data_IF_095770958169
#
_entry.id   IF_095770958169
#
_cell.length_a   1.000
_cell.length_b   1.000
_cell.length_c   1.000
_cell.angle_alpha   90.00
_cell.angle_beta   90.00
_cell.angle_gamma   90.00
#
_symmetry.space_group_name_H-M   'P 1'
#
loop_
_entity.id
_entity.type
_entity.pdbx_description
1 polymer ?
#
# COMPACT_ATOMS: atom_id res chain seq x y z
N UNK A 1 -23.03 12.29 10.46
CA UNK A 1 -22.04 12.85 9.53
C UNK A 1 -21.36 11.96 9.41
N UNK A 2 -20.84 10.43 9.04
CA UNK A 2 -19.89 9.90 9.07
C UNK A 2 -18.59 10.61 8.39
N UNK A 3 -17.75 10.68 9.60
CA UNK A 3 -16.17 11.62 9.04
C UNK A 3 -15.98 10.28 8.13
N UNK A 4 -15.78 10.35 7.04
CA UNK A 4 -15.48 9.49 6.26
C UNK A 4 -13.87 9.29 6.42
N UNK A 5 -13.33 8.21 6.99
CA UNK A 5 -11.86 8.46 7.25
C UNK A 5 -11.67 7.44 6.11
N UNK A 6 -11.05 7.94 5.35
CA UNK A 6 -10.54 7.38 4.13
C UNK A 6 -9.27 6.83 3.64
N UNK A 7 -8.37 6.96 4.63
CA UNK A 7 -7.36 6.64 4.86
C UNK A 7 -6.06 6.69 5.96
N UNK A 8 -5.90 5.98 7.23
CA UNK A 8 -5.72 6.43 8.52
C UNK A 8 -4.78 7.34 8.36
N UNK A 9 -4.71 8.37 9.36
CA UNK A 9 -3.84 9.12 10.01
C UNK A 9 -3.02 9.24 10.02
N UNK A 10 -2.35 10.29 9.22
CA UNK A 10 -0.73 10.37 8.83
C UNK A 10 -0.23 11.65 10.23
N UNK A 11 0.91 10.97 10.62
CA UNK A 11 1.94 11.33 11.75
C UNK A 11 1.73 13.06 11.65
N UNK A 12 1.33 13.93 12.25
CA UNK A 12 1.29 15.26 12.10
C UNK A 12 3.02 15.85 12.07
N UNK A 13 4.09 15.07 12.29
CA UNK A 13 5.34 15.19 12.53
C UNK A 13 5.94 15.37 10.86
N UNK A 14 7.14 16.56 10.55
CA UNK A 14 7.69 16.64 9.66
C UNK A 14 8.31 14.91 9.35
N UNK A 15 8.45 14.36 7.87
CA UNK A 15 9.29 13.50 7.62
C UNK A 15 10.68 13.30 8.28
N UNK A 16 10.84 11.93 8.83
CA UNK A 16 12.51 12.20 8.84
C UNK A 16 13.18 10.95 7.62
N UNK A 17 12.38 11.10 6.68
CA UNK A 17 13.81 10.46 5.04
C UNK A 17 14.44 11.73 5.22
N UNK A 18 14.89 11.18 4.42
CA UNK A 18 16.28 12.21 3.69
C UNK A 18 16.41 11.97 2.14
N UNK A 19 16.62 13.18 1.81
CA UNK A 19 16.39 13.06 -0.13
C UNK A 19 17.82 13.50 -0.05
N UNK A 20 18.34 13.30 -1.49
CA UNK A 20 19.69 13.99 -1.88
C UNK A 20 19.46 13.97 -3.53
N UNK A 21 19.93 15.24 -4.07
CA UNK A 21 18.89 15.68 -5.64
C UNK A 21 20.08 16.00 -6.08
N UNK A 22 21.19 15.42 -7.13
CA UNK A 22 21.78 15.52 -8.12
C UNK A 22 21.64 16.63 -8.96
N UNK A 23 22.62 17.33 -9.16
CA UNK A 23 22.68 18.31 -10.64
C UNK A 23 22.09 18.04 -11.77
N UNK A 24 22.13 16.66 -12.04
CA UNK A 24 21.72 16.18 -13.62
C UNK A 24 20.22 15.80 -13.08
N UNK A 25 19.49 15.73 -12.00
CA UNK A 25 18.02 15.16 -11.05
C UNK A 25 17.96 14.05 -10.66
N UNK A 26 19.05 13.67 -10.43
CA UNK A 26 19.15 12.07 -10.23
C UNK A 26 18.77 11.98 -8.63
N UNK A 27 17.48 11.12 -7.74
CA UNK A 27 17.65 11.38 -7.04
C UNK A 27 17.70 10.10 -5.87
N UNK A 28 18.10 10.58 -4.77
CA UNK A 28 18.52 9.15 -3.71
C UNK A 28 16.97 9.91 -2.91
N UNK A 29 16.19 8.76 -2.42
CA UNK A 29 15.31 9.13 -1.11
C UNK A 29 15.58 7.79 -0.23
N UNK A 30 15.52 8.24 1.33
CA UNK A 30 15.78 7.02 2.35
C UNK A 30 14.32 7.49 3.19
N UNK A 31 13.82 6.32 2.60
CA UNK A 31 12.68 6.65 3.67
C UNK A 31 12.83 6.44 5.21
N UNK A 32 12.33 6.55 6.53
CA UNK A 32 12.55 6.53 7.52
C UNK A 32 11.38 5.53 8.03
N UNK A 33 11.96 4.55 8.42
CA UNK A 33 10.79 3.47 9.51
C UNK A 33 9.88 3.91 10.68
N UNK A 34 10.60 5.46 10.88
CA UNK A 34 10.15 6.07 12.35
C UNK A 34 9.39 6.82 11.37
N UNK A 35 8.68 7.17 10.10
CA UNK A 35 7.65 7.60 9.57
C UNK A 35 6.45 6.28 9.40
N UNK A 36 6.73 5.64 9.78
CA UNK A 36 5.77 4.10 9.27
C UNK A 36 4.23 4.37 10.06
N UNK A 37 3.23 4.47 9.34
CA UNK A 37 2.01 4.81 10.90
C UNK A 37 1.03 3.75 10.63
N UNK A 38 0.08 3.15 11.33
CA UNK A 38 -0.70 2.54 11.04
C UNK A 38 -2.05 3.51 10.74
N UNK A 39 -2.81 2.29 9.55
CA UNK A 39 -3.58 2.88 9.03
C UNK A 39 -4.96 2.33 9.53
N UNK A 40 -6.23 2.74 9.19
CA UNK A 40 -7.44 2.54 9.21
C UNK A 40 -8.14 0.60 8.96
N UNK A 41 -7.00 0.16 7.72
CA UNK A 41 -7.13 -0.37 7.05
C UNK A 41 -6.24 -1.83 7.66
N UNK A 42 -5.97 -1.85 8.93
CA UNK A 42 -4.65 -2.64 9.72
C UNK A 42 -3.72 -3.15 8.85
N UNK A 43 -3.41 -2.15 7.68
CA UNK A 43 -2.02 -2.31 7.50
C UNK A 43 -1.01 -0.91 7.97
N UNK A 44 0.70 -1.55 8.51
CA UNK A 44 1.51 0.02 8.41
C UNK A 44 1.58 0.27 7.26
N UNK A 45 1.76 1.58 6.74
CA UNK A 45 1.77 2.30 5.55
C UNK A 45 3.61 3.19 6.09
N UNK A 46 4.78 2.95 4.95
CA UNK A 46 5.70 3.94 4.77
C UNK A 46 5.40 4.37 3.36
N UNK A 47 5.32 5.39 3.53
CA UNK A 47 5.26 6.45 1.98
C UNK A 47 6.97 6.27 1.94
N UNK A 48 7.36 5.67 0.58
CA UNK A 48 8.72 5.35 0.17
C UNK A 48 8.88 6.17 -1.23
N UNK A 49 8.29 6.75 -2.17
CA UNK A 49 8.36 7.15 -2.67
C UNK A 49 7.30 8.26 -3.37
N UNK A 50 7.14 9.38 -3.29
CA UNK A 50 5.90 10.38 -3.89
C UNK A 50 6.91 11.62 -4.14
N UNK A 51 6.73 12.22 -5.26
CA UNK A 51 7.85 13.21 -5.72
C UNK A 51 7.27 14.28 -7.17
N UNK A 52 6.84 15.43 -6.77
CA UNK A 52 6.64 15.83 -7.91
C UNK A 52 7.62 16.22 -9.35
N UNK A 53 9.05 15.37 -9.43
CA UNK A 53 9.70 15.34 -9.94
C UNK A 53 9.81 14.48 -10.72
N UNK A 54 8.48 13.22 -9.90
CA UNK A 54 8.40 12.01 -10.87
C UNK A 54 6.38 11.94 -10.30
N UNK A 55 5.75 12.53 -11.31
CA UNK A 55 4.13 12.52 -11.82
C UNK A 55 3.98 11.62 -11.87
N UNK A 56 4.40 10.24 -12.29
CA UNK A 56 3.34 8.92 -13.27
C UNK A 56 3.70 8.13 -11.96
N UNK A 57 4.10 8.21 -10.75
CA UNK A 57 3.99 7.21 -9.73
C UNK A 57 4.32 7.46 -8.39
N UNK A 58 3.39 6.39 -7.15
CA UNK A 58 4.26 6.66 -6.45
C UNK A 58 4.36 5.19 -5.68
N UNK A 59 4.95 4.99 -4.78
CA UNK A 59 5.81 3.94 -3.99
C UNK A 59 5.27 3.89 -2.25
N UNK A 60 4.61 2.90 -2.05
CA UNK A 60 4.13 2.69 -0.39
C UNK A 60 5.11 1.56 -0.28
N UNK A 61 5.28 1.02 0.94
CA UNK A 61 5.75 -0.39 1.81
C UNK A 61 4.53 -0.10 2.22
N UNK A 62 4.04 -1.95 2.07
CA UNK A 62 3.07 -1.88 3.14
C UNK A 62 3.47 -2.94 4.40
N UNK A 63 3.33 -3.61 5.59
CA UNK A 63 3.33 -4.11 6.28
C UNK A 63 2.08 -4.61 7.18
N UNK A 64 2.01 -6.17 7.22
CA UNK A 64 1.13 -6.33 7.80
C UNK A 64 1.42 -7.90 9.32
N UNK A 65 1.07 -7.18 10.20
CA UNK A 65 0.83 -8.41 11.24
C UNK A 65 1.04 -10.17 10.85
N UNK A 66 0.97 -10.97 11.49
CA UNK A 66 0.88 -12.21 11.43
C UNK A 66 -0.68 -12.08 11.82
N UNK A 67 -1.21 -12.81 10.66
CA UNK A 67 -3.16 -12.74 10.99
C UNK A 67 -4.08 -11.83 10.91
N UNK A 68 -2.82 -10.58 10.07
CA UNK A 68 -3.33 -9.44 9.70
C UNK A 68 -4.48 -9.35 8.77
N UNK A 69 -5.60 -8.63 8.45
CA UNK A 69 -6.54 -8.91 7.30
C UNK A 69 -6.51 -7.44 6.72
N UNK A 70 -6.46 -6.67 5.70
CA UNK A 70 -6.58 -5.50 4.98
C UNK A 70 -7.96 -5.26 4.77
N UNK A 71 -8.58 -4.07 5.23
CA UNK A 71 -9.81 -4.17 4.78
C UNK A 71 -10.52 -3.85 3.58
N UNK A 72 -11.55 -4.94 3.10
CA UNK A 72 -11.07 -4.57 1.18
C UNK A 72 -11.66 -2.95 0.91
N UNK A 73 -11.30 -2.82 0.01
CA UNK A 73 -11.27 -1.70 -0.90
C UNK A 73 -10.77 -1.85 -2.03
N UNK A 74 -10.98 -0.54 -2.90
CA UNK A 74 -10.53 -0.48 -4.17
C UNK A 74 -9.97 1.25 -4.17
N UNK A 75 -9.21 1.08 -5.20
CA UNK A 75 -8.91 2.33 -5.49
C UNK A 75 -9.28 2.61 -7.27
N UNK A 76 -10.43 4.08 -7.16
CA UNK A 76 -10.58 4.50 -8.10
C UNK A 76 -9.93 5.80 -9.33
N UNK A 77 -9.46 5.40 -10.30
CA UNK A 77 -8.69 6.49 -10.85
C UNK A 77 -6.68 6.18 -11.45
N UNK A 78 -6.80 4.88 -10.11
CA UNK A 78 -5.11 4.18 -10.49
C UNK A 78 -4.95 3.30 -10.50
N UNK A 79 -4.15 2.35 -11.19
CA UNK A 79 -3.85 1.21 -10.75
C UNK A 79 -3.01 0.98 -9.75
N UNK A 80 -2.77 -0.44 -9.28
CA UNK A 80 -2.00 -0.89 -8.52
C UNK A 80 -0.87 -1.87 -8.51
N UNK A 81 -0.27 -2.17 -8.32
CA UNK A 81 1.04 -3.67 -8.04
C UNK A 81 1.34 -4.08 -6.81
N UNK A 82 1.24 -4.62 -6.10
CA UNK A 82 2.13 -5.07 -5.24
C UNK A 82 2.78 -6.22 -5.59
N UNK A 83 4.41 -5.77 -5.10
CA UNK A 83 4.91 -6.85 -5.08
C UNK A 83 5.74 -6.94 -3.61
N UNK A 84 5.65 -8.47 -3.74
CA UNK A 84 5.77 -9.20 -2.50
C UNK A 84 7.63 -9.16 -2.18
N UNK A 85 8.17 -8.66 -0.99
CA UNK A 85 9.27 -8.71 -0.39
C UNK A 85 9.42 -9.84 0.84
N UNK A 86 9.18 -9.55 1.62
CA UNK A 86 8.66 -10.67 2.60
C UNK A 86 7.66 -11.25 3.45
N UNK A 87 7.52 -12.40 3.88
CA UNK A 87 6.49 -13.18 4.28
C UNK A 87 5.76 -14.14 3.26
N UNK A 88 4.41 -14.79 3.58
CA UNK A 88 3.40 -14.72 2.55
C UNK A 88 2.00 -14.19 3.25
N UNK A 89 1.00 -14.13 2.04
CA UNK A 89 -0.10 -13.67 2.32
C UNK A 89 -0.72 -14.51 0.94
N UNK A 90 -2.31 -14.48 1.21
CA UNK A 90 -3.21 -14.98 0.31
C UNK A 90 -4.51 -13.54 0.12
N UNK A 91 -4.48 -13.55 -1.20
CA UNK A 91 -5.44 -12.96 -1.66
C UNK A 91 -6.48 -13.32 -2.24
N UNK A 92 -7.77 -13.31 -2.42
CA UNK A 92 -9.36 -13.32 -3.04
C UNK A 92 -9.08 -12.40 -4.36
N UNK A 93 -8.59 -12.89 -5.72
CA UNK A 93 -8.34 -12.25 -6.87
C UNK A 93 -9.61 -12.02 -7.79
N UNK A 94 -9.93 -11.42 -8.24
CA UNK A 94 -11.56 -11.32 -8.76
C UNK A 94 -11.48 -12.40 -10.17
N UNK A 95 -12.13 -13.03 -10.35
CA UNK A 95 -12.02 -13.97 -11.97
C UNK A 95 -10.62 -15.19 -11.13
N UNK A 96 -10.14 -14.59 -10.26
CA UNK A 96 -9.61 -16.31 -10.25
C UNK A 96 -8.61 -16.98 -8.99
N UNK A 97 -10.05 -16.59 -7.56
CA UNK A 97 -10.09 -16.83 -6.63
C UNK A 97 -9.02 -16.79 -5.63
N UNK A 98 -9.11 -17.58 -4.66
CA UNK A 98 -7.96 -17.37 -3.81
C UNK A 98 -6.23 -17.97 -4.23
N UNK A 99 -5.38 -17.38 -3.74
CA UNK A 99 -4.06 -17.37 -3.87
C UNK A 99 -3.43 -17.03 -3.29
N UNK A 100 -2.28 -18.00 -3.20
CA UNK A 100 -1.09 -17.32 -1.61
C UNK A 100 0.67 -16.90 -2.82
N UNK A 101 0.66 -15.36 -2.26
CA UNK A 101 2.16 -14.77 -3.15
C UNK A 101 3.10 -14.97 -2.03
N UNK A 102 4.18 -14.87 -2.33
CA UNK A 102 5.14 -14.83 -1.40
C UNK A 102 6.65 -14.38 -2.00
N UNK A 103 7.62 -14.11 -1.49
CA UNK A 103 8.74 -13.12 -2.10
C UNK A 103 9.02 -13.02 -3.47
N UNK A 104 9.11 -12.15 -4.30
CA UNK A 104 9.47 -11.80 -5.14
C UNK A 104 8.05 -12.21 -6.81
N UNK A 105 6.60 -12.36 -5.96
CA UNK A 105 5.00 -12.46 -6.67
C UNK A 105 4.87 -10.75 -6.81
N UNK A 106 4.18 -10.54 -8.09
CA UNK A 106 3.44 -9.60 -8.38
C UNK A 106 2.08 -9.96 -8.58
N UNK A 107 1.16 -8.61 -7.63
CA UNK A 107 -0.17 -8.80 -8.35
C UNK A 107 -0.33 -7.45 -8.83
N UNK A 108 -1.22 -7.27 -9.77
CA UNK A 108 -1.78 -6.22 -10.47
C UNK A 108 -3.16 -6.08 -10.44
N UNK A 109 -3.47 -5.21 -10.08
CA UNK A 109 -5.14 -4.45 -9.43
C UNK A 109 -5.19 -3.67 -10.59
N UNK A 110 -6.00 -3.62 -11.84
CA UNK A 110 -6.47 -2.53 -12.49
C UNK A 110 -7.71 -1.31 -11.73
N UNK A 111 -7.33 -0.51 -12.03
CA UNK A 111 -8.19 0.66 -11.24
C UNK A 111 -9.74 0.27 -11.18
N UNK A 112 -10.09 -0.04 -10.11
CA UNK A 112 -11.26 -0.33 -9.51
C UNK A 112 -11.75 -1.62 -8.97
N UNK A 113 -10.72 -2.36 -9.24
CA UNK A 113 -10.88 -3.72 -8.76
C UNK A 113 -11.01 -3.93 -7.25
N UNK A 114 -11.52 -4.59 -6.65
CA UNK A 114 -11.36 -5.00 -5.14
C UNK A 114 -10.27 -5.95 -4.78
N UNK A 115 -9.76 -4.99 -3.63
CA UNK A 115 -8.24 -5.41 -2.96
C UNK A 115 -7.99 -5.96 -1.90
N UNK A 116 -7.96 -7.29 -1.19
CA UNK A 116 -7.79 -7.52 0.18
C UNK A 116 -6.95 -8.09 0.48
N UNK A 117 -6.18 -8.61 0.88
CA UNK A 117 -4.99 -9.49 1.66
C UNK A 117 -4.65 -9.55 3.29
N UNK A 118 -4.40 -10.89 3.78
CA UNK A 118 -4.45 -11.59 4.35
C UNK A 118 -3.04 -12.06 4.59
N UNK A 119 -2.12 -11.95 6.04
CA UNK A 119 -0.82 -12.34 6.45
C UNK A 119 -0.91 -14.11 6.65
N UNK A 120 -0.78 -14.47 6.02
CA UNK A 120 -0.80 -16.42 6.22
C UNK A 120 0.05 -17.28 6.82
N UNK A 121 1.34 -16.03 7.48
CA UNK A 121 2.65 -16.34 8.02
C UNK A 121 2.36 -16.31 8.97
N UNK A 122 3.96 -17.08 9.78
CA UNK A 122 4.40 -16.45 10.89
C UNK A 122 5.54 -14.97 10.97
N UNK A 123 5.41 -14.62 10.16
CA UNK A 123 6.65 -13.75 10.20
C UNK A 123 5.64 -12.19 9.79
N UNK A 124 6.39 -11.09 9.74
CA UNK A 124 5.36 -9.68 8.73
C UNK A 124 5.31 -10.04 7.27
N UNK A 125 4.04 -9.82 6.88
CA UNK A 125 3.91 -9.60 5.29
C UNK A 125 4.80 -8.20 4.95
N UNK A 126 5.64 -8.17 3.79
CA UNK A 126 6.03 -6.66 3.58
C UNK A 126 5.80 -6.78 2.16
N UNK A 127 4.71 -5.74 1.81
CA UNK A 127 4.81 -5.32 0.21
C UNK A 127 5.29 -3.98 -0.21
N UNK A 128 5.61 -4.03 -1.17
CA UNK A 128 5.63 -2.61 -1.78
C UNK A 128 4.62 -2.78 -2.77
N UNK A 129 3.57 -0.89 -3.04
CA UNK A 129 2.31 -0.95 -3.34
C UNK A 129 2.89 0.32 -4.41
N UNK A 130 2.77 0.13 -5.76
CA UNK A 130 3.15 0.78 -6.68
C UNK A 130 2.02 1.14 -7.27
N UNK A 131 1.41 2.40 -7.46
CA UNK A 131 0.37 2.98 -8.06
C UNK A 131 0.65 3.80 -8.92
N UNK A 132 0.10 4.06 -10.15
CA UNK A 132 0.40 4.48 -11.45
C UNK A 132 -1.43 5.20 -11.86
N UNK A 133 -1.78 6.38 -11.96
CA UNK A 133 -0.39 8.22 -11.58
C UNK A 133 -0.71 7.50 -9.88
N UNK A 134 0.08 8.19 -8.90
CA UNK A 134 0.43 8.24 -8.17
C UNK A 134 -0.96 8.04 -7.05
N UNK A 135 -1.04 7.45 -5.79
CA UNK A 135 -2.16 7.42 -5.19
C UNK A 135 -2.47 8.55 -4.41
N UNK A 136 -3.69 8.31 -4.52
CA UNK A 136 -4.64 9.74 -3.47
C UNK A 136 -5.45 9.43 -2.57
N UNK A 137 -5.76 9.98 -1.62
CA UNK A 137 -6.64 8.80 -0.51
C UNK A 137 -8.15 9.64 -0.86
N UNK A 138 -8.59 10.86 -1.51
CA UNK A 138 -9.71 10.65 -2.13
C UNK A 138 -10.29 9.22 -3.43
N UNK A 139 -9.36 8.64 -3.80
CA UNK A 139 -9.41 7.84 -4.59
C UNK A 139 -9.95 5.94 -3.67
N UNK A 140 -9.66 6.38 -2.70
CA UNK A 140 -9.97 5.24 -1.52
C UNK A 140 -11.17 5.19 -1.21
N UNK A 141 -11.32 3.41 -1.99
CA UNK A 141 -13.16 3.85 -1.14
C UNK A 141 -13.36 2.11 -0.89
N UNK A 142 -13.48 2.34 0.29
CA UNK A 142 -13.87 1.04 1.67
C UNK A 142 -15.13 0.07 0.97
N UNK A 143 -14.65 -1.30 0.96
CA UNK A 143 -15.51 -1.87 0.74
C UNK A 143 -16.39 -2.95 1.73
N UNK A 144 -18.10 -3.27 1.31
CA UNK A 144 -18.52 -3.78 2.75
C UNK A 144 -17.29 -5.45 2.82
N UNK A 145 -17.64 -5.60 3.96
CA UNK A 145 -16.39 -7.14 4.37
C UNK A 145 -17.49 -8.10 4.12
N UNK A 146 -17.05 -9.38 4.17
CA UNK A 146 -18.04 -10.78 3.57
C UNK A 146 -18.99 -10.77 4.71
N UNK A 147 -20.10 -11.23 4.36
CA UNK A 147 -21.10 -11.49 5.26
C UNK A 147 -20.79 -12.05 6.24
N UNK A 148 -20.87 -11.71 7.65
CA UNK A 148 -21.03 -12.81 8.96
C UNK A 148 -22.01 -13.79 9.03
#
# INVERSE_FOLDING_TARGET
>A
MSGERKYGMRPRRAPRATVEVAAGGTVLCRPSAADEFMTDENVFILESWRSPRDPALSIARARLLPGATSVPHRLTGTDERYLIVEGRGRLDLPGLGAREVGPGDVVFFPAGQPQTITNTGPTDLVLYAICTPPFEADNYVELPGPAS
#
